data_IF_493304697720
#
_entry.id   IF_493304697720
#
_cell.length_a   1.000
_cell.length_b   1.000
_cell.length_c   1.000
_cell.angle_alpha   90.00
_cell.angle_beta   90.00
_cell.angle_gamma   90.00
#
_symmetry.space_group_name_H-M   'P 1'
#
loop_
_entity.id
_entity.type
_entity.pdbx_description
1 polymer ?
#
# COMPACT_ATOMS: atom_id res chain seq x y z
N UNK A 1 -24.81 12.61 -8.23
CA UNK A 1 -24.56 11.83 -7.33
C UNK A 1 -23.45 11.07 -7.91
N UNK A 2 -22.24 10.64 -8.00
CA UNK A 2 -21.92 9.31 -8.52
C UNK A 2 -22.03 8.23 -7.92
N UNK A 3 -21.84 7.07 -9.06
CA UNK A 3 -22.54 5.56 -8.14
C UNK A 3 -21.81 5.22 -7.32
N UNK A 4 -20.58 5.75 -7.09
CA UNK A 4 -19.91 5.09 -5.87
C UNK A 4 -20.05 6.50 -4.46
N UNK A 5 -20.40 7.33 -4.85
CA UNK A 5 -21.10 8.31 -4.00
C UNK A 5 -22.09 7.64 -3.23
N UNK A 6 -22.81 7.39 -4.38
CA UNK A 6 -24.30 6.32 -4.05
C UNK A 6 -24.16 5.40 -2.43
N UNK A 7 -23.50 4.29 -3.91
CA UNK A 7 -23.53 3.33 -2.81
C UNK A 7 -22.43 3.20 -1.30
N UNK A 8 -21.56 4.41 -1.18
CA UNK A 8 -20.96 4.76 0.15
C UNK A 8 -22.18 5.19 0.98
N UNK A 9 -23.08 6.01 0.71
CA UNK A 9 -24.26 6.60 1.53
C UNK A 9 -24.79 5.61 2.34
N UNK A 10 -24.99 4.55 1.54
CA UNK A 10 -25.36 3.27 2.32
C UNK A 10 -24.90 2.38 3.53
N UNK A 11 -23.49 2.71 3.39
CA UNK A 11 -22.44 2.41 4.72
C UNK A 11 -21.78 3.46 5.53
N UNK A 12 -22.48 4.97 5.56
CA UNK A 12 -22.14 5.53 6.35
C UNK A 12 -22.08 5.65 7.81
N UNK A 13 -21.32 5.95 8.49
CA UNK A 13 -20.75 6.09 10.18
C UNK A 13 -20.61 7.17 10.54
N UNK A 14 -21.28 7.32 11.73
CA UNK A 14 -21.00 8.93 12.92
C UNK A 14 -19.41 8.42 13.08
N UNK A 15 -19.11 10.02 13.73
CA UNK A 15 -18.03 10.16 13.99
C UNK A 15 -17.47 9.34 15.36
N UNK A 16 -16.40 8.48 15.31
CA UNK A 16 -16.24 7.64 16.33
C UNK A 16 -16.41 6.37 16.40
N UNK A 17 -17.40 6.06 15.37
CA UNK A 17 -18.11 4.61 15.05
C UNK A 17 -16.60 3.56 14.18
N UNK A 18 -16.87 2.85 14.47
CA UNK A 18 -16.44 1.54 13.67
C UNK A 18 -16.20 1.47 11.95
N UNK A 19 -14.97 1.98 10.93
CA UNK A 19 -15.00 1.97 10.15
C UNK A 19 -13.70 1.85 9.11
N UNK A 20 -14.14 0.69 7.47
CA UNK A 20 -12.71 0.47 7.46
C UNK A 20 -12.74 1.69 6.04
N UNK A 21 -13.41 2.31 5.84
CA UNK A 21 -13.02 3.70 4.66
C UNK A 21 -13.37 4.71 5.25
N UNK A 22 -12.58 6.42 5.03
CA UNK A 22 -12.75 7.68 5.15
C UNK A 22 -12.25 7.61 3.82
N UNK A 23 -13.19 9.58 3.89
CA UNK A 23 -12.89 10.30 2.57
C UNK A 23 -11.91 11.51 3.32
N UNK A 24 -10.88 12.20 2.87
CA UNK A 24 -9.89 13.15 2.88
C UNK A 24 -10.79 14.42 2.32
N UNK A 25 -11.50 14.61 1.33
CA UNK A 25 -12.38 15.51 0.75
C UNK A 25 -13.52 15.48 0.74
N UNK A 26 -14.49 16.25 -0.45
CA UNK A 26 -15.81 16.12 -0.59
C UNK A 26 -15.92 15.22 -1.80
N UNK A 27 -17.15 13.91 -1.64
CA UNK A 27 -17.67 14.58 0.11
C UNK A 27 -17.00 13.72 0.87
N UNK A 28 -17.08 14.37 2.09
CA UNK A 28 -16.78 13.61 3.46
C UNK A 28 -16.65 12.80 4.28
N UNK A 29 -16.36 11.93 4.65
CA UNK A 29 -17.15 10.70 5.76
C UNK A 29 -16.07 9.53 6.11
N UNK A 30 -16.84 8.90 6.72
CA UNK A 30 -16.36 7.54 7.36
C UNK A 30 -17.74 6.32 6.58
N UNK A 31 -16.76 5.25 6.63
CA UNK A 31 -18.00 3.97 6.10
C UNK A 31 -17.29 3.02 6.65
N UNK A 32 -18.31 2.07 6.38
CA UNK A 32 -17.80 0.82 7.21
C UNK A 32 -18.67 -0.32 5.89
N UNK A 33 -17.63 -0.52 4.90
CA UNK A 33 -17.78 -1.27 3.93
C UNK A 33 -17.70 -3.36 4.30
N UNK A 34 -18.77 -3.75 4.76
CA UNK A 34 -18.62 -4.93 5.19
C UNK A 34 -17.97 -5.99 3.90
N UNK A 35 -17.35 -7.02 4.59
CA UNK A 35 -16.82 -7.60 3.58
C UNK A 35 -17.48 -8.13 2.11
N UNK A 36 -19.08 -8.61 2.86
CA UNK A 36 -19.48 -9.02 1.79
C UNK A 36 -20.26 -8.41 0.64
N UNK A 37 -19.91 -6.99 0.80
CA UNK A 37 -20.18 -5.91 -0.27
C UNK A 37 -18.91 -5.23 -0.45
N UNK A 38 -17.32 -5.88 -0.40
CA UNK A 38 -16.59 -5.17 -0.89
C UNK A 38 -15.90 -5.62 -2.56
N UNK A 39 -16.61 -6.95 -2.77
CA UNK A 39 -16.12 -6.53 -4.42
C UNK A 39 -17.20 -5.75 -5.02
N UNK A 40 -18.62 -5.65 -4.46
CA UNK A 40 -19.43 -4.33 -5.40
C UNK A 40 -18.86 -3.56 -4.98
N UNK A 41 -18.15 -2.69 -4.14
CA UNK A 41 -17.21 -1.56 -3.80
C UNK A 41 -16.10 -1.32 -4.94
N UNK A 42 -15.85 -2.41 -4.86
CA UNK A 42 -14.58 -1.99 -5.43
C UNK A 42 -14.87 -2.29 -7.24
N UNK A 43 -15.64 -2.76 -7.79
CA UNK A 43 -16.51 -2.36 -8.74
C UNK A 43 -16.70 -0.86 -8.98
N UNK A 44 -17.26 -0.47 -7.92
CA UNK A 44 -17.67 0.91 -8.40
C UNK A 44 -16.51 2.16 -8.12
N UNK A 45 -15.72 1.38 -7.44
CA UNK A 45 -14.56 2.38 -7.21
C UNK A 45 -13.54 2.15 -8.09
N UNK A 46 -13.38 1.53 -9.24
CA UNK A 46 -13.13 1.43 -10.39
C UNK A 46 -13.55 1.82 -11.62
N UNK A 47 -15.00 1.90 -11.67
CA UNK A 47 -15.79 2.17 -12.44
C UNK A 47 -15.60 3.73 -12.19
N UNK A 48 -15.41 4.43 -11.21
CA UNK A 48 -14.87 5.75 -11.04
C UNK A 48 -13.77 6.45 -11.29
N UNK A 49 -12.62 5.59 -11.15
CA UNK A 49 -11.71 5.90 -11.57
C UNK A 49 -11.30 5.77 -13.24
N UNK A 50 -12.32 5.11 -13.73
CA UNK A 50 -11.98 4.73 -15.13
C UNK A 50 -12.95 5.56 -15.86
N UNK A 51 -14.04 6.73 -15.13
CA UNK A 51 -14.98 8.08 -15.44
C UNK A 51 -13.56 9.16 -15.08
N UNK A 52 -12.47 9.07 -14.72
CA UNK A 52 -11.93 9.88 -14.40
C UNK A 52 -12.33 10.96 -13.47
N UNK A 53 -12.90 10.09 -12.21
CA UNK A 53 -13.19 11.16 -11.03
C UNK A 53 -12.17 11.24 -10.02
N UNK A 54 -12.36 12.09 -9.68
CA UNK A 54 -11.10 12.43 -8.42
C UNK A 54 -11.35 12.21 -7.52
N UNK A 55 -10.99 11.24 -6.69
CA UNK A 55 -11.53 9.99 -5.39
C UNK A 55 -10.26 10.43 -4.35
N UNK A 56 -10.99 10.87 -3.10
CA UNK A 56 -10.00 11.27 -1.85
C UNK A 56 -10.05 9.95 -0.94
N UNK A 57 -9.92 8.50 -1.29
CA UNK A 57 -10.84 7.51 -0.36
C UNK A 57 -9.35 6.80 0.15
N UNK A 58 -9.34 6.78 1.54
CA UNK A 58 -8.53 5.89 2.27
C UNK A 58 -9.08 5.13 3.31
N UNK A 59 -8.09 3.59 3.19
CA UNK A 59 -8.44 2.13 3.77
C UNK A 59 -7.76 2.36 5.20
N UNK A 60 -8.30 1.70 6.46
CA UNK A 60 -7.90 1.16 7.33
C UNK A 60 -7.63 0.17 7.49
N UNK A 61 -6.06 -0.27 7.95
CA UNK A 61 -5.68 -1.30 8.19
C UNK A 61 -6.06 -2.59 9.19
N UNK A 62 -6.92 -4.08 8.58
CA UNK A 62 -6.92 -4.52 9.11
C UNK A 62 -6.32 -5.59 10.11
N UNK A 63 -6.26 -6.27 11.23
CA UNK A 63 -6.09 -7.27 12.01
C UNK A 63 -4.65 -7.81 11.18
N UNK A 64 -4.92 -8.44 10.28
CA UNK A 64 -3.44 -8.82 9.22
C UNK A 64 -3.95 -7.68 7.85
N UNK A 65 -2.92 -7.52 7.13
CA UNK A 65 -2.89 -7.30 5.95
C UNK A 65 -1.55 -7.20 5.11
N UNK A 66 -1.58 -6.38 3.91
CA UNK A 66 -0.35 -6.88 2.96
C UNK A 66 0.76 -5.70 3.84
N UNK A 67 1.70 -5.76 3.26
CA UNK A 67 2.70 -5.21 3.77
C UNK A 67 2.99 -4.19 3.16
N UNK A 68 2.85 -3.06 3.35
CA UNK A 68 2.56 -1.84 3.25
C UNK A 68 3.90 -0.81 3.53
N UNK A 69 4.58 -0.27 2.72
CA UNK A 69 6.11 0.86 3.07
C UNK A 69 5.90 2.36 2.48
N UNK A 70 5.78 3.33 3.38
CA UNK A 70 5.55 4.86 3.22
C UNK A 70 7.46 5.29 2.86
N UNK A 71 7.66 5.51 2.38
CA UNK A 71 9.03 6.45 2.14
C UNK A 71 9.10 7.26 1.78
N UNK A 72 9.03 8.68 2.95
CA UNK A 72 8.75 10.04 2.45
C UNK A 72 10.56 10.90 2.11
N UNK A 73 10.80 11.27 1.29
CA UNK A 73 12.19 11.83 0.80
C UNK A 73 12.05 13.01 1.26
N UNK A 74 12.86 14.16 1.89
CA UNK A 74 13.12 15.35 2.23
C UNK A 74 14.57 15.47 1.83
N UNK A 75 14.50 16.71 1.06
CA UNK A 75 15.74 17.64 0.80
C UNK A 75 15.40 18.92 0.59
N UNK A 76 16.37 20.02 0.47
CA UNK A 76 16.34 21.47 0.04
C UNK A 76 16.81 21.25 -1.78
N UNK A 77 15.91 22.45 -2.26
CA UNK A 77 16.96 22.96 -3.54
C UNK A 77 17.10 24.90 -3.21
N UNK A 78 17.82 25.45 -3.76
CA UNK A 78 17.97 26.52 -3.78
C UNK A 78 16.72 27.67 -3.86
N UNK A 79 16.69 28.49 -3.62
CA UNK A 79 15.35 29.06 -3.67
C UNK A 79 15.29 29.61 -4.94
N UNK A 80 13.86 29.47 -5.63
CA UNK A 80 13.49 29.79 -7.18
C UNK A 80 13.74 28.59 -8.27
N UNK A 81 14.46 27.53 -7.73
CA UNK A 81 14.91 26.47 -8.62
C UNK A 81 13.89 25.70 -8.63
N UNK A 82 13.57 24.62 -9.59
CA UNK A 82 12.76 23.98 -9.48
C UNK A 82 13.14 22.43 -8.89
N UNK A 83 12.04 22.07 -8.71
CA UNK A 83 12.06 20.65 -7.42
C UNK A 83 12.48 19.30 -8.60
N UNK A 84 13.95 18.55 -7.89
CA UNK A 84 14.26 17.76 -9.15
C UNK A 84 14.21 15.90 -8.24
N UNK A 85 13.77 14.97 -9.16
CA UNK A 85 13.55 13.26 -8.18
C UNK A 85 14.96 13.38 -7.98
N UNK A 86 15.04 12.90 -7.08
CA UNK A 86 16.80 12.27 -6.81
C UNK A 86 16.82 11.33 -6.53
N UNK A 87 15.78 10.05 -6.81
CA UNK A 87 15.80 8.85 -7.25
C UNK A 87 15.86 7.78 -8.98
N UNK A 88 16.31 7.20 -9.22
CA UNK A 88 16.30 6.70 -10.17
C UNK A 88 16.07 4.84 -10.45
N UNK A 89 15.77 4.29 -11.22
CA UNK A 89 15.75 2.79 -11.27
C UNK A 89 16.53 2.05 -10.25
N UNK A 90 17.76 2.89 -10.32
CA UNK A 90 18.73 1.58 -9.38
C UNK A 90 18.59 1.89 -8.47
N UNK A 91 18.27 3.18 -7.78
CA UNK A 91 17.93 3.44 -6.11
C UNK A 91 16.64 2.79 -5.95
N UNK A 92 15.79 2.59 -6.98
CA UNK A 92 14.33 1.80 -6.70
C UNK A 92 14.56 0.43 -7.05
N UNK A 93 15.28 -0.08 -7.68
CA UNK A 93 15.76 -2.03 -7.27
C UNK A 93 16.70 -2.17 -5.96
N UNK A 94 17.66 -1.20 -5.49
CA UNK A 94 18.44 -1.39 -4.29
C UNK A 94 17.27 -1.31 -3.26
N UNK A 95 15.77 -0.39 -3.26
CA UNK A 95 15.40 -0.42 -1.99
C UNK A 95 14.41 -1.77 -2.07
N UNK A 96 14.07 -1.88 -2.82
CA UNK A 96 13.32 -3.29 -3.33
C UNK A 96 14.26 -4.55 -2.90
N UNK A 97 14.84 -4.51 -3.19
CA UNK A 97 16.31 -5.59 -2.94
C UNK A 97 16.31 -5.93 -1.08
N UNK A 98 16.50 -4.74 -0.67
CA UNK A 98 16.48 -4.45 0.74
C UNK A 98 15.31 -5.18 1.47
N UNK A 99 14.36 -4.62 0.64
CA UNK A 99 13.36 -4.91 1.44
C UNK A 99 12.45 -6.68 0.75
N UNK A 100 12.81 -7.00 0.17
CA UNK A 100 12.23 -8.43 -0.71
C UNK A 100 13.53 -9.31 0.30
N UNK A 101 15.12 -8.82 0.37
CA UNK A 101 16.02 -9.75 1.29
C UNK A 101 15.26 -9.63 3.04
N UNK A 102 14.90 -8.87 3.30
CA UNK A 102 13.93 -8.37 4.92
C UNK A 102 12.71 -9.77 4.80
N UNK A 103 11.88 -9.47 4.25
CA UNK A 103 10.86 -10.66 4.07
C UNK A 103 11.22 -12.35 3.76
N UNK A 104 12.27 -12.83 3.17
CA UNK A 104 12.10 -13.61 3.18
C UNK A 104 13.32 -14.29 4.12
N UNK A 105 14.07 -13.54 5.09
CA UNK A 105 14.99 -13.45 5.66
C UNK A 105 13.95 -14.24 7.13
N UNK A 106 13.03 -13.26 7.37
CA UNK A 106 12.23 -13.20 8.50
C UNK A 106 11.06 -13.82 8.50
N UNK A 107 10.22 -14.16 6.62
CA UNK A 107 8.86 -14.58 7.06
C UNK A 107 9.55 -16.08 6.19
N UNK A 108 8.47 -17.01 6.63
CA UNK A 108 8.48 -18.21 6.15
C UNK A 108 7.88 -18.10 4.12
N UNK A 109 8.18 -17.60 3.22
CA UNK A 109 8.09 -17.27 1.55
C UNK A 109 8.80 -18.57 0.95
N UNK A 110 6.70 -19.09 0.71
CA UNK A 110 7.29 -20.60 -0.15
C UNK A 110 6.62 -20.48 -1.75
N UNK A 111 6.64 -19.08 -2.16
CA UNK A 111 5.90 -18.93 -3.15
C UNK A 111 6.50 -17.25 -3.39
N UNK A 112 7.04 -17.07 -4.82
CA UNK A 112 7.26 -15.54 -5.52
C UNK A 112 6.28 -14.63 -5.30
N UNK A 113 6.60 -13.51 -4.95
CA UNK A 113 5.54 -12.69 -4.45
C UNK A 113 5.76 -11.30 -5.74
N UNK A 114 4.79 -10.19 -5.96
CA UNK A 114 5.22 -9.04 -6.52
C UNK A 114 5.29 -8.01 -5.33
N UNK A 115 6.52 -7.07 -5.50
CA UNK A 115 6.64 -5.44 -5.19
C UNK A 115 6.05 -4.58 -5.96
N UNK A 116 4.92 -4.03 -6.04
CA UNK A 116 4.11 -2.61 -6.68
C UNK A 116 4.95 -1.61 -6.12
N UNK A 117 5.63 -1.28 -6.88
CA UNK A 117 6.28 0.73 -6.80
C UNK A 117 5.64 1.72 -7.10
N UNK A 118 5.05 2.44 -6.15
CA UNK A 118 4.13 3.55 -6.73
C UNK A 118 5.06 4.97 -5.99
N UNK A 119 4.67 6.18 -7.42
CA UNK A 119 5.42 7.50 -6.54
C UNK A 119 4.02 8.65 -7.78
N UNK A 120 4.24 9.21 -7.43
CA UNK A 120 3.79 10.72 -8.02
C UNK A 120 4.92 11.00 -8.93
N UNK A 121 3.70 11.72 -9.68
CA UNK A 121 4.60 12.36 -11.32
C UNK A 121 5.70 13.15 -11.35
N UNK A 122 5.77 13.76 -9.96
CA UNK A 122 7.39 14.70 -9.57
C UNK A 122 7.36 14.95 -7.95
N UNK A 123 8.21 15.83 -7.28
CA UNK A 123 8.57 16.14 -5.96
C UNK A 123 7.47 16.82 -6.00
N UNK A 124 7.07 17.49 -4.89
CA UNK A 124 6.53 18.43 -4.69
C UNK A 124 7.36 19.40 -4.02
N UNK A 125 7.47 21.17 -4.29
CA UNK A 125 8.07 22.06 -3.51
C UNK A 125 6.78 22.08 -2.34
N UNK A 126 7.97 22.18 -0.79
CA UNK A 126 6.99 23.21 0.14
C UNK A 126 7.93 24.20 0.16
N UNK A 127 7.37 25.01 1.43
CA UNK A 127 7.81 26.12 1.69
C UNK A 127 9.37 26.34 2.22
N UNK A 128 10.02 27.65 1.49
CA UNK A 128 11.75 27.94 1.92
C UNK A 128 12.76 27.12 1.21
N UNK A 129 12.24 26.95 0.11
CA UNK A 129 13.26 25.56 -0.66
C UNK A 129 13.46 24.08 -0.29
N UNK A 130 12.21 23.88 0.49
CA UNK A 130 11.94 22.74 0.71
C UNK A 130 11.59 21.75 0.00
N UNK A 131 11.97 20.30 -0.05
CA UNK A 131 11.38 19.35 -1.25
C UNK A 131 10.91 18.13 -0.41
N UNK A 132 9.78 17.55 -0.58
CA UNK A 132 9.55 16.35 -0.66
C UNK A 132 8.80 15.51 -1.67
N UNK A 133 9.72 14.18 -1.94
CA UNK A 133 9.17 13.49 -2.68
C UNK A 133 9.14 11.86 -1.90
N UNK A 134 9.14 10.55 -2.64
CA UNK A 134 8.85 9.38 -2.07
C UNK A 134 7.96 8.64 -2.99
N UNK A 135 8.09 7.27 -2.53
CA UNK A 135 7.58 6.06 -3.21
C UNK A 135 6.69 5.52 -2.07
N UNK A 136 5.95 4.23 -2.46
CA UNK A 136 5.44 3.46 -1.96
C UNK A 136 5.54 1.96 -2.29
N UNK A 137 5.90 1.06 -1.41
CA UNK A 137 6.26 -0.26 -1.74
C UNK A 137 4.65 -1.00 -1.39
N UNK A 138 4.50 -1.87 -2.26
CA UNK A 138 3.09 -2.40 -1.79
C UNK A 138 3.36 -4.25 -1.85
N UNK A 139 3.58 -5.18 -1.11
CA UNK A 139 3.67 -6.37 -1.34
C UNK A 139 2.44 -7.30 -0.96
N UNK A 140 1.62 -7.55 -1.74
CA UNK A 140 -0.13 -7.72 -1.30
C UNK A 140 -0.27 -9.29 -0.87
N UNK A 141 1.29 -9.91 -1.58
CA UNK A 141 0.77 -11.56 -1.75
C UNK A 141 1.13 -11.70 -0.09
N UNK A 142 2.27 -10.42 0.61
CA UNK A 142 2.89 -11.06 1.96
C UNK A 142 2.11 -10.41 3.14
N UNK A 143 1.21 -11.46 3.58
CA UNK A 143 0.45 -10.78 4.46
C UNK A 143 0.98 -11.29 6.16
N UNK A 144 0.61 -10.16 6.96
CA UNK A 144 0.81 -10.42 8.11
C UNK A 144 -0.08 -9.34 8.91
N UNK A 145 0.58 -9.40 10.50
CA UNK A 145 0.09 -8.65 11.46
C UNK A 145 1.38 -7.36 11.41
N UNK A 146 0.63 -6.15 11.95
CA UNK A 146 1.60 -4.86 12.31
C UNK A 146 3.06 -5.24 12.97
N UNK A 147 2.49 -6.04 13.69
CA UNK A 147 3.90 -6.34 14.45
C UNK A 147 4.89 -7.34 13.62
N UNK A 148 4.89 -7.96 12.89
CA UNK A 148 5.40 -8.51 12.22
C UNK A 148 6.02 -7.42 10.88
N UNK A 149 5.36 -6.77 10.16
CA UNK A 149 5.73 -5.46 9.49
C UNK A 149 6.58 -4.09 10.19
N UNK A 150 6.17 -4.08 11.65
CA UNK A 150 7.52 -3.72 12.39
C UNK A 150 8.79 -4.36 12.64
N UNK A 151 8.83 -5.17 12.64
CA UNK A 151 10.20 -6.05 12.84
C UNK A 151 11.16 -6.36 11.28
N UNK A 152 9.83 -6.59 10.02
CA UNK A 152 10.60 -5.87 9.05
C UNK A 152 11.05 -4.99 8.91
N UNK A 153 10.36 -3.96 8.75
CA UNK A 153 10.77 -1.89 9.43
C UNK A 153 12.59 -2.36 9.93
N UNK A 154 12.22 -2.74 11.36
CA UNK A 154 13.30 -2.55 12.46
C UNK A 154 14.36 -3.70 11.28
N UNK A 155 14.90 -4.84 10.93
CA UNK A 155 15.68 -5.35 10.22
C UNK A 155 15.96 -4.78 8.83
N UNK A 156 15.26 -3.82 8.25
CA UNK A 156 16.08 -3.40 7.18
C UNK A 156 16.38 -2.12 7.36
N UNK A 157 16.13 -1.36 8.61
CA UNK A 157 16.97 -0.57 9.27
C UNK A 157 17.96 -0.53 9.30
N UNK A 158 18.37 -1.96 10.79
CA UNK A 158 19.54 -2.43 11.04
C UNK A 158 20.23 -2.46 10.19
N UNK A 159 20.21 -3.11 9.05
CA UNK A 159 21.14 -4.21 7.84
C UNK A 159 22.00 -2.75 7.55
N UNK A 160 21.30 -1.99 7.31
CA UNK A 160 22.03 -0.63 6.73
C UNK A 160 21.99 -0.47 4.80
N UNK A 161 21.54 -1.61 4.29
CA UNK A 161 21.43 -1.70 2.73
C UNK A 161 20.55 -0.76 2.30
N UNK A 162 19.33 -0.68 3.02
CA UNK A 162 18.42 0.59 2.49
C UNK A 162 19.37 2.05 2.91
N UNK A 163 20.28 2.30 4.07
CA UNK A 163 20.79 3.75 4.05
C UNK A 163 21.54 3.56 3.22
N UNK A 164 22.90 2.62 2.54
CA UNK A 164 23.66 2.34 1.91
C UNK A 164 23.07 2.72 0.06
N UNK A 165 21.56 2.69 -0.11
CA UNK A 165 20.97 2.78 -1.29
C UNK A 165 20.87 3.78 -1.49
N UNK A 166 19.98 4.58 -0.40
CA UNK A 166 19.94 6.07 -0.05
C UNK A 166 20.90 7.21 -0.39
N UNK A 167 21.84 7.21 -0.01
CA UNK A 167 23.28 7.64 0.68
C UNK A 167 23.40 9.15 -0.79
N UNK A 168 23.21 8.02 -1.88
CA UNK A 168 23.75 9.33 -3.09
C UNK A 168 22.69 10.17 -3.13
N UNK A 169 21.54 10.15 -2.55
CA UNK A 169 20.33 11.36 -2.59
C UNK A 169 20.57 12.66 -2.07
N UNK A 170 21.78 12.55 -1.08
CA UNK A 170 21.76 13.63 -0.14
C UNK A 170 20.23 14.19 0.77
N UNK A 171 19.76 12.98 1.40
CA UNK A 171 18.62 13.07 1.91
C UNK A 171 18.57 13.89 3.50
N UNK A 172 17.97 14.95 3.98
CA UNK A 172 17.81 15.46 4.99
C UNK A 172 17.13 14.77 6.33
N UNK A 173 16.21 14.24 6.10
CA UNK A 173 15.47 13.51 7.15
C UNK A 173 16.31 12.09 7.58
N UNK A 174 16.04 11.87 8.96
CA UNK A 174 17.16 10.27 9.24
C UNK A 174 15.78 9.32 9.11
N UNK A 175 16.52 8.40 8.59
CA UNK A 175 15.89 6.80 8.14
C UNK A 175 14.59 6.68 9.24
N UNK A 176 14.40 6.78 10.16
CA UNK A 176 13.46 6.34 11.11
C UNK A 176 12.01 7.34 10.84
N UNK A 177 12.48 8.78 10.37
CA UNK A 177 11.46 9.82 9.43
C UNK A 177 10.59 9.67 8.43
N UNK A 178 11.75 8.83 7.53
CA UNK A 178 11.67 8.46 6.22
C UNK A 178 10.90 7.23 5.64
N UNK A 179 11.34 6.34 6.31
CA UNK A 179 10.20 4.83 6.50
C UNK A 179 9.15 5.07 7.96
N UNK A 180 8.19 5.89 6.97
CA UNK A 180 6.84 5.89 8.18
C UNK A 180 6.28 4.65 8.80
N UNK A 181 6.55 4.70 9.65
CA UNK A 181 6.28 3.48 10.69
C UNK A 181 4.25 3.41 11.10
N UNK A 182 3.92 4.95 10.61
CA UNK A 182 2.08 5.14 10.69
C UNK A 182 1.76 4.80 9.73
N UNK A 183 1.96 4.27 8.89
CA UNK A 183 0.97 3.57 7.49
C UNK A 183 1.19 2.42 8.35
N UNK A 184 1.69 1.29 8.94
CA UNK A 184 1.71 0.46 9.37
C UNK A 184 0.18 -0.33 10.27
N UNK A 185 -0.37 0.56 10.64
CA UNK A 185 -1.96 0.55 11.57
C UNK A 185 -2.35 1.71 12.02
N UNK A 186 -1.67 2.83 12.22
CA UNK A 186 -2.01 3.97 12.64
C UNK A 186 -2.68 5.03 11.72
N UNK A 187 -2.20 4.97 10.60
CA UNK A 187 -2.86 5.78 9.50
C UNK A 187 -3.42 5.05 8.28
N UNK A 188 -4.85 5.41 8.06
CA UNK A 188 -4.87 4.68 6.69
C UNK A 188 -4.26 4.87 5.58
N UNK A 189 -4.55 4.15 4.31
CA UNK A 189 -3.96 3.87 3.41
C UNK A 189 -4.28 4.39 2.50
N UNK A 190 -3.94 5.36 1.88
CA UNK A 190 -4.52 6.15 0.54
C UNK A 190 -4.80 4.76 -0.77
N UNK A 191 -6.05 4.67 -0.81
CA UNK A 191 -6.64 4.00 -2.08
C UNK A 191 -5.68 4.66 -3.30
N UNK A 192 -5.61 3.59 -4.15
CA UNK A 192 -4.68 3.46 -5.24
C UNK A 192 -5.66 4.47 -6.09
N UNK A 193 -5.12 5.24 -7.04
CA UNK A 193 -5.67 6.25 -7.45
C UNK A 193 -6.26 7.83 -7.11
N UNK A 194 -6.49 7.51 -5.37
CA UNK A 194 -7.24 8.26 -4.75
C UNK A 194 -6.15 9.33 -4.47
N UNK A 195 -6.49 10.43 -4.40
CA UNK A 195 -5.73 11.49 -4.08
C UNK A 195 -5.52 12.60 -2.66
N UNK A 196 -4.77 12.71 -1.98
CA UNK A 196 -4.70 14.02 -1.06
C UNK A 196 -5.40 15.38 -1.63
N UNK A 197 -6.42 16.43 -1.15
CA UNK A 197 -6.43 17.43 -1.33
C UNK A 197 -5.48 18.18 -1.86
N UNK A 198 -5.38 18.87 -3.15
CA UNK A 198 -4.37 19.59 -3.82
C UNK A 198 -3.36 18.85 -4.42
N UNK A 199 -3.02 17.80 -3.92
CA UNK A 199 -1.75 16.33 -4.61
C UNK A 199 -2.64 15.80 -6.24
N UNK A 200 -1.08 15.38 -6.98
CA UNK A 200 -1.65 14.17 -7.41
C UNK A 200 -1.81 12.98 -7.13
N UNK A 201 -2.10 11.94 -7.62
CA UNK A 201 -2.18 10.59 -7.16
C UNK A 201 -0.54 9.74 -6.87
N UNK A 202 -0.23 8.54 -6.50
CA UNK A 202 0.64 7.74 -6.55
C UNK A 202 -0.01 7.27 -7.38
N UNK A 203 1.06 6.88 -8.41
CA UNK A 203 0.57 6.05 -9.56
C UNK A 203 1.66 4.97 -9.50
N UNK A 204 1.36 3.71 -10.59
CA UNK A 204 2.25 2.31 -10.37
C UNK A 204 3.54 3.22 -11.44
N UNK A 205 4.15 2.32 -10.89
CA UNK A 205 5.58 3.01 -11.82
C UNK A 205 6.47 1.53 -12.33
N UNK A 206 6.16 1.04 -11.09
CA UNK A 206 7.60 -0.67 -11.34
C UNK A 206 6.80 -1.61 -10.91
N UNK A 207 7.20 -2.94 -11.25
CA UNK A 207 6.55 -3.98 -10.52
C UNK A 207 8.05 -5.02 -10.49
N UNK A 208 8.02 -5.62 -9.56
CA UNK A 208 9.35 -6.47 -9.29
C UNK A 208 8.83 -7.57 -8.97
N UNK A 209 9.28 -9.00 -9.82
CA UNK A 209 8.93 -9.98 -9.31
C UNK A 209 10.12 -10.47 -8.19
N UNK A 210 10.15 -10.94 -7.20
CA UNK A 210 10.57 -11.77 -6.02
C UNK A 210 10.95 -13.19 -5.92
N UNK A 211 11.73 -14.19 -6.46
CA UNK A 211 11.66 -15.37 -6.39
C UNK A 211 11.83 -15.80 -4.72
N UNK A 212 11.45 -17.26 -4.32
CA UNK A 212 12.00 -17.83 -3.36
C UNK A 212 13.38 -17.95 -3.06
N UNK A 213 14.55 -17.64 -4.03
CA UNK A 213 15.84 -18.09 -3.82
C UNK A 213 16.35 -16.67 -3.33
N UNK A 214 15.59 -15.48 -3.88
CA UNK A 214 15.78 -13.80 -3.55
C UNK A 214 16.57 -13.27 -4.90
N UNK A 215 16.04 -13.85 -5.95
CA UNK A 215 16.25 -13.03 -7.42
C UNK A 215 14.90 -12.15 -7.69
N UNK A 216 15.42 -10.96 -7.72
CA UNK A 216 14.67 -9.89 -8.09
C UNK A 216 14.50 -9.59 -9.68
N UNK A 217 13.31 -9.76 -10.23
CA UNK A 217 13.67 -9.70 -11.50
C UNK A 217 12.43 -8.10 -11.54
N UNK A 218 12.49 -7.12 -12.83
CA UNK A 218 11.60 -5.79 -12.99
C UNK A 218 10.80 -6.59 -14.34
N UNK A 219 9.05 -6.73 -13.88
CA UNK A 219 8.29 -6.70 -14.78
C UNK A 219 8.00 -5.95 -15.49
N UNK A 220 8.05 -6.10 -17.04
CA UNK A 220 8.14 -5.12 -18.13
C UNK A 220 7.01 -4.98 -18.66
N UNK A 221 5.98 -3.98 -18.19
CA UNK A 221 4.67 -3.63 -19.04
C UNK A 221 5.18 -2.83 -20.08
N UNK A 222 3.91 -3.23 -21.40
CA UNK A 222 3.94 -2.15 -22.63
C UNK A 222 3.68 -0.74 -22.33
N UNK A 223 3.88 -0.17 -22.96
CA UNK A 223 3.74 1.25 -22.89
C UNK A 223 2.56 2.05 -22.76
N UNK A 224 1.35 1.01 -22.98
CA UNK A 224 -0.09 0.66 -22.48
C UNK A 224 -0.17 1.15 -21.15
N UNK A 225 0.55 0.68 -20.23
CA UNK A 225 0.26 0.64 -18.74
C UNK A 225 0.74 1.81 -18.10
N UNK A 226 0.80 2.64 -18.79
CA UNK A 226 1.54 3.98 -18.07
C UNK A 226 0.20 5.15 -17.89
N UNK A 227 -0.97 4.39 -18.46
CA UNK A 227 -2.23 5.08 -18.89
C UNK A 227 -3.30 4.54 -17.84
N UNK A 228 -4.56 4.73 -17.74
CA UNK A 228 -5.63 4.15 -16.79
C UNK A 228 -5.81 2.64 -17.51
N UNK A 229 -5.43 1.94 -18.44
CA UNK A 229 -5.52 0.45 -18.52
C UNK A 229 -3.87 0.02 -18.02
N UNK A 230 -2.95 0.34 -17.35
CA UNK A 230 -2.33 -0.30 -16.47
C UNK A 230 -2.73 -0.35 -15.06
N UNK A 231 -3.77 0.52 -14.97
CA UNK A 231 -4.58 0.17 -13.66
C UNK A 231 -5.13 -1.21 -13.57
N UNK A 232 -5.72 -1.89 -14.98
CA UNK A 232 -6.20 -3.16 -14.75
C UNK A 232 -5.19 -4.53 -14.48
N UNK A 233 -3.58 -4.22 -14.88
CA UNK A 233 -3.22 -5.02 -14.13
C UNK A 233 -2.77 -4.97 -12.99
N UNK A 234 -2.17 -3.49 -12.35
CA UNK A 234 -1.68 -2.89 -11.04
C UNK A 234 -2.76 -3.45 -10.13
N UNK A 235 -4.25 -2.89 -10.39
CA UNK A 235 -5.77 -3.37 -9.51
C UNK A 235 -5.78 -4.87 -9.58
N UNK A 236 -5.78 -5.78 -10.38
CA UNK A 236 -5.98 -7.18 -10.59
C UNK A 236 -5.35 -7.21 -9.93
N UNK A 237 -3.83 -7.75 -10.24
CA UNK A 237 -3.01 -8.04 -8.97
C UNK A 237 -2.85 -7.47 -7.01
N UNK A 238 -3.46 -6.72 -7.56
CA UNK A 238 -3.55 -5.98 -5.68
C UNK A 238 -4.96 -6.17 -5.12
N UNK A 239 -5.73 -6.52 -6.57
CA UNK A 239 -7.03 -7.50 -5.84
C UNK A 239 -7.16 -8.52 -5.53
N UNK A 240 -6.45 -9.34 -5.95
CA UNK A 240 -6.41 -10.99 -6.47
C UNK A 240 -5.60 -11.30 -5.28
N UNK A 241 -4.04 -10.45 -5.04
CA UNK A 241 -3.83 -10.51 -3.58
C UNK A 241 -4.93 -10.11 -2.25
N UNK A 242 -5.61 -8.97 -2.41
CA UNK A 242 -6.50 -8.80 -1.43
C UNK A 242 -7.88 -9.56 -0.95
N UNK A 243 -7.91 -10.24 -2.07
CA UNK A 243 -9.40 -11.04 -2.04
C UNK A 243 -8.96 -12.28 -1.70
N UNK A 244 -7.85 -12.59 -2.69
CA UNK A 244 -7.51 -14.63 -1.99
C UNK A 244 -6.93 -14.58 -0.53
N UNK A 245 -6.58 -12.84 0.41
CA UNK A 245 -6.72 -12.86 1.78
C UNK A 245 -8.05 -13.40 2.49
N UNK A 246 -9.24 -12.44 1.93
CA UNK A 246 -10.72 -12.61 2.18
C UNK A 246 -10.71 -14.20 2.22
N UNK A 247 -10.45 -15.25 1.36
CA UNK A 247 -10.58 -16.50 0.81
C UNK A 247 -10.02 -17.14 2.37
N UNK A 248 -8.22 -17.03 2.41
CA UNK A 248 -7.89 -17.23 3.63
C UNK A 248 -7.86 -17.15 5.13
N UNK A 249 -9.15 -16.13 5.43
CA UNK A 249 -9.70 -15.54 6.10
C UNK A 249 -10.93 -16.38 6.41
N UNK A 250 -11.62 -16.56 5.65
CA UNK A 250 -12.66 -17.16 5.65
C UNK A 250 -12.74 -18.82 5.79
N UNK A 251 -11.75 -19.10 5.21
CA UNK A 251 -10.72 -20.98 5.51
C UNK A 251 -10.29 -20.73 6.77
N UNK A 252 -10.00 -19.74 7.15
CA UNK A 252 -9.53 -20.06 8.61
C UNK A 252 -10.37 -19.84 10.06
N UNK A 253 -11.46 -19.29 9.51
CA UNK A 253 -12.63 -19.33 10.54
C UNK A 253 -13.49 -20.51 10.25
N UNK A 254 -13.54 -20.87 9.40
CA UNK A 254 -14.14 -22.06 8.94
C UNK A 254 -13.24 -23.60 9.68
N UNK A 255 -11.97 -23.28 9.67
CA UNK A 255 -11.19 -24.37 10.74
C UNK A 255 -11.28 -24.01 11.83
N UNK A 256 -11.19 -22.49 12.54
CA UNK A 256 -11.62 -22.46 13.99
C UNK A 256 -13.32 -22.65 14.32
N UNK A 257 -14.10 -22.44 13.59
CA UNK A 257 -15.37 -23.37 14.01
C UNK A 257 -15.37 -24.59 14.18
N UNK A 258 -14.35 -25.12 13.15
CA UNK A 258 -14.72 -26.45 13.22
C UNK A 258 -14.14 -27.16 14.24
N UNK A 259 -13.03 -26.60 14.64
CA UNK A 259 -12.66 -26.81 15.88
C UNK A 259 -13.25 -26.86 17.17
N UNK A 260 -14.03 -25.79 17.29
CA UNK A 260 -14.70 -25.46 18.66
C UNK A 260 -16.07 -26.51 18.47
N UNK A 261 -16.73 -26.95 17.08
CA UNK A 261 -17.93 -27.84 17.23
C UNK A 261 -17.01 -29.08 17.75
N UNK A 262 -15.60 -29.55 17.48
CA UNK A 262 -15.26 -30.87 17.83
C UNK A 262 -14.99 -30.84 19.27
N UNK A 263 -14.48 -29.59 19.69
CA UNK A 263 -14.27 -29.46 21.61
C UNK A 263 -15.97 -29.84 22.13
N UNK A 264 -16.36 -28.96 21.71
CA UNK A 264 -18.01 -28.89 22.21
C UNK A 264 -18.50 -30.45 22.03
N UNK A 265 -18.33 -31.10 21.03
CA UNK A 265 -18.81 -32.74 21.18
C UNK A 265 -18.06 -33.41 21.96
N UNK A 266 -16.54 -33.22 22.09
CA UNK A 266 -15.85 -34.39 23.48
C UNK A 266 -16.32 -33.76 24.90
N UNK A 267 -17.07 -32.58 25.01
CA UNK A 267 -17.73 -32.06 26.30
C UNK A 267 -18.71 -32.46 26.62
N UNK A 268 -19.85 -32.74 25.68
CA UNK A 268 -21.00 -33.57 25.90
C UNK A 268 -20.87 -34.75 25.61
N UNK A 269 -19.86 -36.08 25.86
CA UNK A 269 -19.80 -37.03 25.51
C UNK A 269 -19.56 -37.83 27.41
#
# INVERSE_FOLDING_TARGET
>A
MSPLTHFLAAFRVEKGEEHTHTSMSRPGGSYYVPSCSRDAFMQEYRAALKRGETLHLTERHRHIGPVVVDLDFRYSVPDAATPVRRHDDSIVERIVHAYARGVRDLLMVSAPFDVYVTERDGPTAGARGKVKDGLHLIMPDIVTRPAIQRLLRKDVLERRDLERALAPMGLENGMDNMVDDAVIDRNNWMMYGSVKPGMGPYRLTRVFRCDVDGHVTRRVFGEKARGNAGLEGAMGGLEGAMGGLEGAMGGLEGAMGGLEGAMGGLEGA
#
